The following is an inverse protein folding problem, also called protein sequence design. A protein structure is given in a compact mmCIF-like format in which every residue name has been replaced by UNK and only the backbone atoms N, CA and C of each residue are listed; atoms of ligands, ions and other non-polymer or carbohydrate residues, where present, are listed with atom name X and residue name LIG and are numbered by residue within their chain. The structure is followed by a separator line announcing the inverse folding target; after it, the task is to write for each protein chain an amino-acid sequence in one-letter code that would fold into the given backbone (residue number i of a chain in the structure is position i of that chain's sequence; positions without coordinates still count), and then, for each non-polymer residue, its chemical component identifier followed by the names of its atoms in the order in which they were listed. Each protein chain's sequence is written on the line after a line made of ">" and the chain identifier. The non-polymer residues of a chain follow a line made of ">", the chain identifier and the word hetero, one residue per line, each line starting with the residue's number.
data_IF_839212115853
#
_entry.id   IF_839212115853
#
_cell.length_a   1.000
_cell.length_b   1.000
_cell.length_c   1.000
_cell.angle_alpha   90.00
_cell.angle_beta   90.00
_cell.angle_gamma   90.00
#
_symmetry.space_group_name_H-M   'P 1'
#
loop_
_entity.id
_entity.type
_entity.pdbx_description
1 polymer ?
#
# COMPACT_ATOMS: atom_id res chain seq x y z
N UNK A 1 13.30 9.20 -11.43
CA UNK A 1 12.72 8.98 -10.89
C UNK A 1 12.83 10.00 -10.04
N UNK A 2 12.67 9.71 -9.78
CA UNK A 2 12.09 10.04 -9.44
C UNK A 2 12.06 10.10 -8.46
N UNK A 3 12.11 10.76 -7.77
CA UNK A 3 11.35 10.13 -6.77
C UNK A 3 11.24 10.99 -6.41
N UNK A 4 11.15 11.88 -6.71
CA UNK A 4 10.69 12.84 -6.46
C UNK A 4 9.58 12.85 -6.75
N UNK A 5 9.37 12.64 -7.20
CA UNK A 5 7.96 12.93 -7.64
C UNK A 5 7.42 12.05 -6.16
N UNK A 6 7.15 11.61 -5.74
CA UNK A 6 6.91 11.07 -4.80
C UNK A 6 7.09 12.08 -3.69
N UNK A 7 8.12 12.16 -3.30
CA UNK A 7 9.03 12.97 -2.06
C UNK A 7 8.35 14.33 -2.82
N UNK A 8 8.56 14.97 -3.57
CA UNK A 8 8.55 16.58 -3.21
C UNK A 8 7.38 16.52 -3.41
N UNK A 9 6.75 15.88 -4.03
CA UNK A 9 5.61 16.41 -3.69
C UNK A 9 5.03 16.23 -2.31
N UNK A 10 6.10 17.19 -1.64
CA UNK A 10 6.10 17.02 -0.25
C UNK A 10 4.93 17.37 -0.05
N UNK A 11 4.17 18.02 -0.23
CA UNK A 11 2.84 18.27 0.25
C UNK A 11 2.60 16.87 0.02
N UNK A 12 3.22 15.84 -0.77
CA UNK A 12 2.31 14.55 -0.94
C UNK A 12 2.58 14.08 -0.10
N UNK A 13 3.91 14.82 0.62
CA UNK A 13 4.33 13.50 1.67
C UNK A 13 3.56 13.77 3.08
N UNK A 14 2.24 14.81 3.05
CA UNK A 14 2.20 14.89 4.20
C UNK A 14 0.54 13.77 4.37
N UNK A 15 0.68 13.29 5.69
CA UNK A 15 -1.02 12.61 5.84
C UNK A 15 -2.13 13.15 5.46
N UNK A 16 -2.83 12.11 5.53
CA UNK A 16 -4.22 13.06 4.70
C UNK A 16 -4.78 13.43 6.53
N UNK A 17 -4.79 12.88 7.00
CA UNK A 17 -5.59 12.83 8.33
C UNK A 17 -4.53 13.81 8.63
N UNK A 18 -5.19 14.73 9.77
CA UNK A 18 -4.02 15.55 10.62
C UNK A 18 -4.21 14.36 11.99
N UNK A 19 -3.02 13.89 12.47
CA UNK A 19 -2.57 13.56 13.32
C UNK A 19 -3.00 12.00 14.03
N UNK A 20 -3.81 11.20 13.76
CA UNK A 20 -3.84 10.00 14.28
C UNK A 20 -4.27 9.14 13.75
N UNK A 21 -4.63 8.98 12.70
CA UNK A 21 -5.48 7.95 12.09
C UNK A 21 -4.26 7.41 11.40
N UNK A 22 -3.49 5.95 11.12
CA UNK A 22 -3.02 5.18 10.25
C UNK A 22 -2.91 5.01 8.88
N UNK A 23 -1.70 5.69 8.25
CA UNK A 23 -1.99 5.93 6.77
C UNK A 23 -0.34 5.18 6.48
N UNK A 24 -1.12 4.93 5.31
CA UNK A 24 0.85 3.72 4.54
C UNK A 24 0.63 4.84 3.12
N UNK A 25 1.90 5.08 3.20
CA UNK A 25 2.29 5.77 1.45
C UNK A 25 2.73 4.58 0.59
N UNK A 26 1.88 4.98 -0.93
CA UNK A 26 2.02 3.78 -1.61
C UNK A 26 1.60 4.21 -3.07
N UNK A 27 3.44 3.90 -3.94
CA UNK A 27 3.57 4.84 -5.51
C UNK A 27 2.93 3.17 -6.41
N UNK A 28 2.27 3.74 -7.72
CA UNK A 28 2.01 2.75 -8.25
C UNK A 28 2.30 3.29 -9.68
N UNK A 29 2.73 2.06 -10.74
CA UNK A 29 2.96 2.22 -11.81
C UNK A 29 2.32 1.10 -12.35
N UNK A 30 2.49 1.33 -13.70
CA UNK A 30 1.64 0.22 -15.02
C UNK A 30 3.13 0.54 -16.11
N UNK A 31 3.47 -0.58 -16.32
CA UNK A 31 4.28 -0.79 -17.79
C UNK A 31 3.08 -2.03 -18.66
N UNK A 32 2.44 -1.06 -19.67
CA UNK A 32 1.45 -1.92 -20.07
C UNK A 32 2.07 -2.45 -21.46
N UNK A 33 3.59 -2.58 -21.98
CA UNK A 33 4.44 -3.02 -22.62
C UNK A 33 5.09 -4.56 -22.33
N UNK A 34 5.23 -4.64 -20.36
CA UNK A 34 5.55 -5.70 -20.27
C UNK A 34 4.44 -6.58 -19.33
N UNK A 35 3.21 -5.95 -19.22
CA UNK A 35 2.04 -6.05 -18.60
C UNK A 35 2.54 -6.35 -16.66
N UNK A 36 3.57 -5.40 -16.56
CA UNK A 36 4.02 -5.42 -14.73
C UNK A 36 3.12 -4.15 -14.32
N UNK A 37 2.49 -4.50 -13.08
CA UNK A 37 2.35 -3.31 -12.32
C UNK A 37 3.57 -3.82 -10.82
N UNK A 38 3.78 -2.59 -10.45
CA UNK A 38 4.44 -2.46 -10.08
C UNK A 38 4.34 -1.59 -8.19
N UNK A 39 4.23 -2.10 -7.58
CA UNK A 39 3.27 -1.34 -6.08
C UNK A 39 5.06 -0.93 -4.86
N UNK A 40 5.18 -0.27 -4.96
CA UNK A 40 5.84 0.93 -3.41
C UNK A 40 5.37 0.92 -2.62
N UNK A 41 5.85 -0.07 -1.32
CA UNK A 41 5.33 0.22 0.03
C UNK A 41 6.55 1.14 0.14
N UNK A 42 5.90 2.61 0.23
CA UNK A 42 7.00 3.20 0.84
C UNK A 42 7.65 3.93 2.04
N UNK A 43 6.44 4.59 2.99
CA UNK A 43 6.76 3.93 4.50
C UNK A 43 4.77 4.62 5.47
N UNK A 44 4.74 4.07 6.38
CA UNK A 44 3.42 4.07 6.62
C UNK A 44 3.72 5.82 7.96
N UNK A 45 2.63 6.11 8.36
CA UNK A 45 2.44 7.22 9.41
C UNK A 45 1.73 6.66 10.46
N UNK A 46 1.28 6.73 11.64
CA UNK A 46 0.73 6.10 12.91
C UNK A 46 0.48 5.25 12.87
N UNK A 47 1.11 4.44 13.07
CA UNK A 47 1.26 2.84 13.17
C UNK A 47 0.98 3.13 14.71
N UNK A 48 0.49 2.37 15.33
CA UNK A 48 0.60 2.04 16.68
C UNK A 48 0.21 0.33 17.26
N UNK A 49 1.34 -0.09 18.61
CA UNK A 49 0.67 -1.02 18.72
C UNK A 49 -0.48 -0.93 20.11
N UNK A 50 -1.64 -1.47 19.77
CA UNK A 50 -2.65 -0.81 20.93
C UNK A 50 -2.52 -1.84 21.86
N UNK A 51 -1.82 -2.75 22.17
CA UNK A 51 -1.71 -3.34 23.63
C UNK A 51 -0.40 -3.48 24.09
N UNK A 52 0.76 -2.23 23.15
CA UNK A 52 1.68 -2.09 24.10
C UNK A 52 1.93 -0.82 23.64
N UNK A 53 2.74 -0.59 25.44
CA UNK A 53 3.06 0.88 25.14
C UNK A 53 4.50 1.42 24.11
N UNK A 54 4.89 0.59 23.41
CA UNK A 54 6.15 0.85 22.95
C UNK A 54 5.57 0.66 21.58
N UNK A 55 6.42 1.62 20.59
CA UNK A 55 6.16 1.70 19.01
C UNK A 55 6.37 -0.06 18.40
N UNK A 56 4.97 -0.05 17.14
CA UNK A 56 5.09 -1.51 17.28
C UNK A 56 6.11 -1.62 15.61
N UNK A 57 6.42 -3.60 15.96
CA UNK A 57 7.17 -4.08 15.01
C UNK A 57 6.51 -4.25 13.79
N UNK A 58 6.29 -3.48 12.81
CA UNK A 58 5.17 -3.94 11.58
C UNK A 58 5.68 -4.26 9.98
N UNK A 59 5.01 -5.07 9.57
CA UNK A 59 5.25 -5.49 8.01
C UNK A 59 3.84 -4.73 7.24
N UNK A 60 3.99 -4.86 5.99
CA UNK A 60 2.49 -4.54 4.95
C UNK A 60 2.66 -5.42 3.97
N UNK A 61 1.09 -6.51 3.91
CA UNK A 61 1.02 -7.63 3.32
C UNK A 61 0.09 -7.21 2.09
N UNK A 62 0.69 -7.76 0.65
CA UNK A 62 0.33 -7.30 -0.58
C UNK A 62 -0.11 -8.62 -1.25
N UNK A 63 -2.27 -8.62 -1.01
CA UNK A 63 -2.83 -9.19 -1.98
C UNK A 63 -2.88 -9.02 -3.09
N UNK A 64 -3.06 -9.58 -4.42
CA UNK A 64 -3.37 -9.24 -5.28
C UNK A 64 -4.67 -10.51 -5.87
N UNK A 65 -6.01 -9.93 -5.80
CA UNK A 65 -7.23 -10.80 -6.09
C UNK A 65 -7.68 -10.90 -7.54
N UNK A 66 -8.25 -11.57 -8.27
CA UNK A 66 -8.95 -11.65 -9.68
C UNK A 66 -10.33 -11.10 -9.55
N UNK A 67 -11.15 -10.70 -10.39
CA UNK A 67 -12.43 -10.31 -10.26
C UNK A 67 -13.77 -11.40 -9.42
N UNK A 68 -13.43 -12.75 -9.32
CA UNK A 68 -13.58 -13.72 -8.34
C UNK A 68 -13.56 -13.94 -7.29
N UNK A 69 -12.36 -12.82 -6.79
CA UNK A 69 -11.42 -12.39 -5.54
C UNK A 69 -11.00 -13.42 -4.89
N UNK A 70 -10.34 -14.12 -5.84
CA UNK A 70 -9.30 -15.48 -6.06
C UNK A 70 -8.11 -15.18 -5.48
N UNK A 71 -7.58 -15.36 -4.66
CA UNK A 71 -6.10 -14.70 -4.54
C UNK A 71 -5.06 -15.33 -5.83
N UNK A 72 -4.18 -14.56 -6.84
CA UNK A 72 -3.68 -14.14 -7.46
C UNK A 72 -2.25 -14.62 -7.11
N UNK A 73 -1.89 -13.48 -6.15
CA UNK A 73 -0.36 -13.51 -6.26
C UNK A 73 -0.60 -12.56 -4.36
N UNK A 74 0.70 -13.14 -3.20
CA UNK A 74 0.49 -12.55 -2.04
C UNK A 74 2.12 -12.42 -1.92
N UNK A 75 2.48 -11.13 -1.57
CA UNK A 75 3.65 -11.11 -0.97
C UNK A 75 4.02 -10.05 0.53
N UNK A 76 4.74 -9.84 0.97
CA UNK A 76 4.68 -9.02 1.74
C UNK A 76 6.40 -8.20 2.00
N UNK A 77 6.26 -7.22 2.88
CA UNK A 77 7.88 -6.61 3.15
C UNK A 77 8.60 -7.21 4.54
N UNK A 78 9.60 -7.27 4.61
CA UNK A 78 10.35 -7.18 5.67
C UNK A 78 9.67 -6.37 7.20
N UNK A 79 10.12 -6.82 8.10
CA UNK A 79 9.48 -6.32 9.60
C UNK A 79 10.55 -5.05 9.81
N UNK A 80 9.62 -3.43 10.26
CA UNK A 80 10.35 -2.59 10.72
C UNK A 80 10.14 -2.64 11.97
N UNK A 81 11.16 -2.80 12.83
CA UNK A 81 10.97 -2.68 14.11
C UNK A 81 10.86 -1.68 14.92
N UNK A 82 9.95 -1.08 16.03
CA UNK A 82 9.53 -0.07 16.75
C UNK A 82 9.67 1.16 16.08
N UNK A 83 9.13 1.76 14.90
CA UNK A 83 8.79 2.58 14.44
C UNK A 83 7.57 2.56 14.23
N UNK A 84 6.94 3.76 14.54
CA UNK A 84 5.46 4.05 14.13
C UNK A 84 5.04 4.80 13.19
N UNK A 85 6.06 5.51 12.49
CA UNK A 85 6.46 6.08 11.14
C UNK A 85 7.31 5.38 10.23
N UNK A 86 7.14 3.53 9.77
CA UNK A 86 8.40 3.06 9.55
C UNK A 86 8.46 4.17 7.82
N UNK A 87 9.63 3.46 7.80
CA UNK A 87 10.31 3.51 6.14
C UNK A 87 10.48 2.34 5.47
N UNK A 88 9.57 2.07 4.76
CA UNK A 88 9.82 0.58 3.96
C UNK A 88 10.74 0.65 2.87
N UNK A 89 10.47 1.39 1.58
CA UNK A 89 10.60 1.42 0.16
C UNK A 89 10.73 0.08 -0.38
N UNK A 90 9.69 -0.82 -0.24
CA UNK A 90 10.20 -2.06 -0.73
C UNK A 90 9.00 -2.22 -1.98
N UNK A 91 9.58 -2.61 -3.62
CA UNK A 91 8.73 -2.78 -4.03
C UNK A 91 7.90 -4.01 -4.84
N UNK A 92 7.11 -4.22 -4.78
CA UNK A 92 6.76 -5.28 -5.53
C UNK A 92 5.96 -5.80 -6.58
N UNK A 93 6.56 -6.41 -7.72
CA UNK A 93 6.03 -6.74 -8.90
C UNK A 93 4.99 -7.36 -9.46
N UNK A 94 3.78 -7.78 -9.79
CA UNK A 94 2.70 -8.32 -10.33
C UNK A 94 2.50 -8.48 -11.53
N UNK A 95 2.46 -9.45 -12.21
CA UNK A 95 2.23 -9.64 -14.03
C UNK A 95 0.33 -9.34 -13.71
N UNK A 96 0.55 -8.28 -15.01
CA UNK A 96 -1.11 -8.37 -14.92
C UNK A 96 -1.63 -7.82 -16.38
N UNK A 97 -2.06 -8.90 -17.24
CA UNK A 97 -1.74 -7.99 -18.21
C UNK A 97 -3.25 -7.10 -18.78
N UNK A 98 -3.04 -5.85 -19.69
CA UNK A 98 -3.95 -4.92 -19.96
C UNK A 98 -5.19 -5.27 -19.73
N UNK A 99 -5.68 -6.16 -20.29
CA UNK A 99 -7.11 -6.18 -20.19
C UNK A 99 -7.33 -6.84 -18.48
N UNK A 100 -6.53 -7.67 -18.31
CA UNK A 100 -7.23 -7.96 -16.22
C UNK A 100 -6.68 -6.53 -15.44
N UNK A 101 -6.33 -5.22 -16.24
CA UNK A 101 -5.68 -4.60 -15.34
C UNK A 101 -7.13 -3.51 -14.12
N UNK A 102 -8.10 -3.57 -15.14
CA UNK A 102 -9.17 -2.88 -14.41
C UNK A 102 -10.00 -4.30 -13.43
N UNK A 103 -9.70 -5.44 -13.49
CA UNK A 103 -10.88 -6.65 -13.16
C UNK A 103 -9.85 -7.14 -11.94
N UNK A 104 -8.84 -6.62 -11.26
CA UNK A 104 -7.96 -7.21 -10.52
C UNK A 104 -8.12 -6.48 -8.72
N UNK A 105 -7.94 -6.46 -7.95
CA UNK A 105 -8.45 -6.01 -6.44
C UNK A 105 -6.40 -6.21 -5.86
N UNK A 106 -5.90 -5.08 -5.33
CA UNK A 106 -4.89 -4.75 -4.69
C UNK A 106 -5.24 -4.90 -3.31
N UNK A 107 -5.06 -5.74 -2.29
CA UNK A 107 -5.45 -5.59 -1.06
C UNK A 107 -3.57 -5.41 -0.23
N UNK A 108 -3.28 -4.09 0.36
CA UNK A 108 -2.66 -3.80 1.48
C UNK A 108 -2.81 -3.82 2.36
N UNK A 109 -2.81 -4.82 3.72
CA UNK A 109 -3.00 -5.16 5.60
C UNK A 109 -1.63 -4.60 6.18
N UNK A 110 -1.62 -4.22 6.65
CA UNK A 110 -0.53 -3.62 7.79
C UNK A 110 -0.78 -4.73 8.88
N UNK A 111 0.35 -4.91 9.71
CA UNK A 111 0.23 -6.13 10.70
C UNK A 111 1.46 -5.64 12.00
N UNK A 112 0.99 -5.60 12.98
CA UNK A 112 1.82 -5.45 14.17
C UNK A 112 2.20 -6.94 14.59
N UNK A 113 3.11 -6.88 14.44
CA UNK A 113 4.36 -8.59 14.52
C UNK A 113 4.33 -8.91 16.47
N UNK A 114 3.68 -9.36 17.13
CA UNK A 114 3.98 -9.17 18.73
C UNK A 114 4.97 -10.63 18.83
N UNK A 115 4.84 -11.42 18.62
CA UNK A 115 5.66 -12.46 18.37
C UNK A 115 5.78 -13.07 17.30
N UNK A 116 6.69 -14.16 17.49
CA UNK A 116 6.78 -15.25 16.32
C UNK A 116 5.46 -15.91 15.72
N UNK A 117 4.65 -16.03 16.61
CA UNK A 117 3.22 -16.71 16.40
C UNK A 117 2.23 -15.24 16.41
N UNK A 118 2.36 -14.17 16.76
CA UNK A 118 1.21 -13.37 16.98
C UNK A 118 1.21 -12.43 16.28
N UNK A 119 0.10 -11.91 15.57
CA UNK A 119 0.31 -10.84 14.73
C UNK A 119 -1.00 -9.89 14.98
N UNK A 120 -1.22 -9.00 14.88
CA UNK A 120 -2.32 -7.86 14.89
C UNK A 120 -2.92 -6.97 14.02
N UNK A 121 -3.73 -6.69 13.21
CA UNK A 121 -3.68 -5.55 12.09
C UNK A 121 -4.02 -4.90 12.51
N UNK A 122 -3.50 -3.43 11.70
CA UNK A 122 -3.42 -2.52 12.42
C UNK A 122 -4.30 -1.77 11.32
N UNK A 123 -4.48 -2.45 10.29
CA UNK A 123 -5.40 -1.68 9.19
C UNK A 123 -5.31 -2.01 8.06
N UNK A 124 -6.42 -1.39 7.22
CA UNK A 124 -5.86 -2.57 5.80
C UNK A 124 -6.72 -1.27 4.69
N UNK A 125 -6.01 -1.09 3.08
CA UNK A 125 -7.14 -0.97 1.56
C UNK A 125 -6.86 -1.65 1.57
N UNK A 126 -7.92 -1.25 -0.24
CA UNK A 126 -7.70 -1.84 -1.32
C UNK A 126 -8.51 -0.51 -2.45
N UNK A 127 -7.19 -1.59 -3.69
CA UNK A 127 -7.28 -0.59 -4.68
C UNK A 127 -7.66 -1.39 -5.88
N UNK A 128 -8.14 -0.91 -6.73
CA UNK A 128 -8.58 -1.57 -7.77
C UNK A 128 -10.52 -1.68 -8.35
N UNK A 129 -10.86 -3.12 -8.60
CA UNK A 129 -12.19 -3.37 -8.60
C UNK A 129 -12.90 -3.23 -7.73
N UNK A 130 -12.46 -3.51 -6.69
CA UNK A 130 -13.43 -3.14 -5.32
C UNK A 130 -12.48 -2.45 -4.44
N UNK A 131 -12.18 -0.85 -4.48
CA UNK A 131 -11.57 0.04 -3.63
C UNK A 131 -11.89 0.18 -3.12
N UNK A 132 -11.38 0.31 -1.65
CA UNK A 132 -11.76 0.96 -0.16
C UNK A 132 -12.37 1.86 0.21
N UNK A 133 -12.10 3.03 -1.01
CA UNK A 133 -12.35 4.60 -0.56
C UNK A 133 -12.65 5.31 -1.98
N UNK A 134 -13.21 6.57 -1.95
CA UNK A 134 -12.76 7.13 -3.27
C UNK A 134 -11.29 7.31 -3.97
N UNK A 135 -10.75 7.82 -2.66
CA UNK A 135 -8.74 8.60 -2.89
C UNK A 135 -8.50 6.46 -3.37
N UNK A 136 -8.96 5.64 -2.82
CA UNK A 136 -8.06 3.99 -3.51
C UNK A 136 -8.74 4.52 -5.02
N UNK A 137 -9.76 4.36 -5.42
CA UNK A 137 -9.93 4.48 -6.91
C UNK A 137 -9.36 5.59 -7.36
N UNK A 138 -9.32 6.66 -7.33
CA UNK A 138 -8.60 7.87 -7.86
C UNK A 138 -7.67 7.28 -8.11
N UNK A 139 -6.71 6.90 -6.92
CA UNK A 139 -5.53 6.53 -7.53
C UNK A 139 -5.11 5.24 -8.71
N UNK A 140 -6.06 4.30 -8.36
CA UNK A 140 -5.54 3.55 -9.70
C UNK A 140 -6.00 3.54 -10.83
N UNK A 141 -7.07 4.85 -11.26
CA UNK A 141 -7.35 5.10 -12.57
C UNK A 141 -6.48 6.09 -12.52
N UNK A 142 -5.25 6.81 -11.69
CA UNK A 142 -4.88 7.62 -12.59
C UNK A 142 -3.35 6.39 -12.78
N UNK A 143 -2.81 6.15 -12.53
CA UNK A 143 -2.02 5.16 -12.49
C UNK A 143 -2.76 4.30 -13.47
N UNK A 144 -3.87 3.96 -13.94
CA UNK A 144 -4.29 3.60 -15.23
C UNK A 144 -3.61 4.32 -16.88
N UNK A 145 -3.65 5.92 -16.08
CA UNK A 145 -3.97 6.99 -17.49
C UNK A 145 -2.51 7.28 -17.53
N UNK A 146 -1.46 7.24 -16.31
CA UNK A 146 -0.35 7.31 -16.42
C UNK A 146 0.98 6.32 -16.08
N UNK A 147 0.57 5.72 -17.55
CA UNK A 147 1.33 4.43 -17.86
C UNK A 147 2.63 5.11 -18.02
N UNK A 148 3.69 3.75 -17.21
CA UNK A 148 4.89 4.27 -17.17
C UNK A 148 5.34 5.61 -16.40
N UNK A 149 4.49 5.71 -15.45
CA UNK A 149 5.21 6.91 -14.52
C UNK A 149 4.70 6.53 -13.16
N UNK A 150 5.47 6.84 -12.09
CA UNK A 150 4.96 6.53 -10.66
C UNK A 150 3.73 7.34 -10.19
N UNK A 151 2.67 6.54 -9.67
CA UNK A 151 1.71 7.61 -8.85
C UNK A 151 1.93 7.67 -6.81
N UNK A 152 1.78 8.36 -6.93
CA UNK A 152 1.89 7.96 -5.31
C UNK A 152 0.66 8.84 -4.50
N UNK A 153 0.22 7.99 -3.57
CA UNK A 153 -0.58 9.00 -2.86
C UNK A 153 -0.83 7.95 -1.21
N UNK A 154 -1.09 8.72 -0.58
CA UNK A 154 -1.11 8.22 0.90
C UNK A 154 -2.74 7.79 0.86
N UNK A 155 -2.95 6.89 1.64
CA UNK A 155 -4.43 6.07 2.06
C UNK A 155 -4.08 6.08 3.40
N UNK A 156 -5.64 6.54 3.96
CA UNK A 156 -5.89 6.11 5.32
C UNK A 156 -6.36 4.63 5.46
N UNK A 157 -5.80 3.97 6.24
CA UNK A 157 -6.38 2.56 6.64
C UNK A 157 -7.40 2.19 7.27
N UNK A 158 -7.98 1.32 6.85
CA UNK A 158 -9.39 1.06 7.70
C UNK A 158 -9.31 -0.39 9.01
N UNK A 159 -9.87 0.05 9.61
CA UNK A 159 -9.66 -0.72 10.50
C UNK A 159 -10.86 -2.12 10.22
N UNK A 160 -10.60 -3.21 11.22
CA UNK A 160 -11.18 -4.31 10.22
C UNK A 160 -12.76 -4.72 10.71
#
# INVERSE_FOLDING_TARGET
>A
MSEMSCTESATSCQSLEHGSVPEILLGLLYNATTGRLSAEVIRGSHFRNLAANRPPDTYVKLTLLNSMGQEMSTCKTSVRRGQPNPVYKETFVFQVALFQLSDVTLILSVYSRRSMKRKELIGWVSLGLNSSGQGELSHWAEMKERRGQQVCRWHALLES
#
